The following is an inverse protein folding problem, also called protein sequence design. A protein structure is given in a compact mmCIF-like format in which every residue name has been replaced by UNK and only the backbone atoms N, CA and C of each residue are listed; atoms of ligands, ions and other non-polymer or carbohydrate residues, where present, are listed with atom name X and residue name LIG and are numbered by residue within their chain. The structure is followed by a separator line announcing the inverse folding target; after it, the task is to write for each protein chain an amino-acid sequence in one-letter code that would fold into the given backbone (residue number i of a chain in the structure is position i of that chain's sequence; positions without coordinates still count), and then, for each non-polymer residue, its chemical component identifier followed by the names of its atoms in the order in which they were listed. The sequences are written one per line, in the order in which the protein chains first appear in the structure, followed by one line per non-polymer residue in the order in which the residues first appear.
data_IF_975825481920
#
_entry.id   IF_975825481920
#
_cell.length_a   1.000
_cell.length_b   1.000
_cell.length_c   1.000
_cell.angle_alpha   90.00
_cell.angle_beta   90.00
_cell.angle_gamma   90.00
#
_symmetry.space_group_name_H-M   'P 1'
#
loop_
_entity.id
_entity.type
_entity.pdbx_description
1 polymer ?
#
# COMPACT_ATOMS: atom_id res chain seq x y z
N UNK A 1 -17.71 -25.67 2.00
CA UNK A 1 -18.23 -24.24 0.59
C UNK A 1 -17.02 -23.34 1.69
N UNK A 2 -15.79 -23.09 0.72
CA UNK A 2 -14.66 -21.93 1.28
C UNK A 2 -14.82 -20.94 1.46
N UNK A 3 -15.15 -19.52 2.55
CA UNK A 3 -15.38 -18.73 2.58
C UNK A 3 -13.64 -18.12 2.26
N UNK A 4 -13.80 -17.27 1.30
CA UNK A 4 -12.65 -16.82 0.95
C UNK A 4 -12.76 -15.17 1.87
N UNK A 5 -12.49 -14.85 2.65
CA UNK A 5 -12.37 -13.52 3.45
C UNK A 5 -11.44 -12.75 2.54
N UNK A 6 -11.55 -11.71 2.32
CA UNK A 6 -10.57 -10.51 1.30
C UNK A 6 -9.70 -10.54 2.67
N UNK A 7 -8.52 -10.20 2.32
CA UNK A 7 -7.72 -10.13 3.45
C UNK A 7 -7.34 -8.50 2.81
N UNK A 8 -7.07 -7.90 3.62
CA UNK A 8 -6.32 -6.50 2.95
C UNK A 8 -4.62 -6.75 2.77
N UNK A 9 -4.76 -7.02 1.07
CA UNK A 9 -3.21 -6.86 1.01
C UNK A 9 -2.09 -7.48 1.03
N UNK A 10 -2.25 -9.21 0.95
CA UNK A 10 -1.64 -10.21 0.74
C UNK A 10 -2.40 -11.01 0.15
N UNK A 11 -2.65 -11.48 -1.17
CA UNK A 11 -2.69 -12.64 -1.85
C UNK A 11 -1.88 -12.61 -2.88
N UNK A 12 -1.07 -13.41 -2.18
CA UNK A 12 0.28 -14.32 -3.32
C UNK A 12 -0.99 -15.32 -3.96
N UNK A 13 -0.72 -14.59 -4.95
CA UNK A 13 -1.32 -16.01 -6.25
C UNK A 13 0.53 -15.57 -6.91
N UNK A 14 1.09 -17.07 -7.10
CA UNK A 14 2.35 -17.30 -7.32
C UNK A 14 2.23 -17.67 -9.12
N UNK A 15 2.38 -16.79 -10.05
CA UNK A 15 1.94 -17.14 -11.54
C UNK A 15 2.87 -16.49 -12.34
N UNK A 16 3.72 -17.20 -12.94
CA UNK A 16 4.92 -17.16 -14.36
C UNK A 16 5.65 -15.76 -14.65
N UNK A 17 6.58 -15.62 -14.79
CA UNK A 17 7.08 -14.38 -15.09
C UNK A 17 6.84 -14.28 -16.88
N UNK A 18 7.72 -13.10 -17.22
CA UNK A 18 8.00 -12.53 -18.47
C UNK A 18 8.94 -11.02 -18.31
N UNK A 19 9.83 -10.88 -18.70
CA UNK A 19 11.01 -9.59 -18.58
C UNK A 19 10.38 -8.80 -20.11
N UNK A 20 10.82 -7.27 -19.21
CA UNK A 20 10.88 -6.43 -19.76
C UNK A 20 11.54 -5.14 -19.17
N UNK A 21 12.82 -4.80 -19.56
CA UNK A 21 13.69 -3.58 -19.19
C UNK A 21 13.30 -2.54 -19.66
N UNK A 22 12.86 -1.06 -18.84
CA UNK A 22 13.22 0.21 -19.52
C UNK A 22 13.77 0.81 -18.13
N UNK A 23 15.17 1.34 -18.54
CA UNK A 23 15.81 2.14 -18.22
C UNK A 23 14.94 3.55 -18.84
N UNK A 24 14.72 4.34 -17.36
CA UNK A 24 14.66 5.78 -16.98
C UNK A 24 15.39 6.68 -16.09
N UNK A 25 15.64 7.71 -16.59
CA UNK A 25 16.95 8.27 -15.90
C UNK A 25 16.07 9.01 -14.81
N UNK A 26 16.19 9.08 -13.45
CA UNK A 26 16.06 9.40 -12.02
C UNK A 26 15.69 10.75 -12.50
N UNK A 27 14.34 11.39 -12.38
CA UNK A 27 14.05 12.94 -12.44
C UNK A 27 14.24 13.40 -11.54
N UNK A 28 14.61 14.77 -11.07
CA UNK A 28 14.42 15.72 -10.24
C UNK A 28 13.24 15.80 -9.86
N UNK A 29 12.63 15.73 -9.32
CA UNK A 29 10.97 15.56 -8.64
C UNK A 29 10.81 16.52 -7.35
N UNK A 30 10.18 17.94 -7.67
CA UNK A 30 9.42 18.56 -6.80
C UNK A 30 8.14 18.17 -6.19
N UNK A 31 7.93 18.62 -4.89
CA UNK A 31 7.16 17.62 -3.93
C UNK A 31 5.65 18.09 -5.02
N UNK A 32 5.54 18.21 -5.61
CA UNK A 32 4.09 18.20 -6.25
C UNK A 32 3.85 17.64 -7.73
N UNK A 33 4.53 16.75 -8.26
CA UNK A 33 4.61 16.49 -9.83
C UNK A 33 3.53 15.53 -10.00
N UNK A 34 2.32 16.10 -10.79
CA UNK A 34 1.28 14.92 -10.84
C UNK A 34 1.83 14.40 -12.06
N UNK A 35 1.15 13.00 -12.22
CA UNK A 35 1.63 12.19 -13.11
C UNK A 35 0.29 10.94 -13.30
N UNK A 36 0.08 10.16 -14.57
CA UNK A 36 -1.23 9.45 -14.45
C UNK A 36 -0.40 7.91 -14.43
N UNK A 37 -0.76 7.93 -13.18
CA UNK A 37 -0.95 5.93 -12.89
C UNK A 37 -1.64 4.83 -13.76
N UNK A 38 -1.39 4.07 -14.67
CA UNK A 38 -1.66 3.03 -15.44
C UNK A 38 -1.75 1.70 -14.69
N UNK A 39 -2.98 1.19 -14.73
CA UNK A 39 -2.78 -0.32 -14.46
C UNK A 39 -3.28 -1.04 -15.23
N UNK A 40 -2.45 -2.25 -15.67
CA UNK A 40 -3.41 -3.26 -16.64
C UNK A 40 -4.35 -4.05 -15.82
N UNK A 41 -5.65 -4.47 -16.46
CA UNK A 41 -6.18 -5.15 -16.07
C UNK A 41 -6.16 -6.75 -16.01
N UNK A 42 -6.35 -7.96 -15.52
CA UNK A 42 -5.95 -9.25 -15.96
C UNK A 42 -6.60 -9.92 -16.78
N UNK A 43 -7.85 -9.14 -17.36
CA UNK A 43 -8.80 -9.82 -18.49
C UNK A 43 -8.03 -9.99 -19.67
N UNK A 44 -8.82 -11.43 -20.47
CA UNK A 44 -8.07 -11.54 -21.77
C UNK A 44 -8.64 -10.77 -23.12
N UNK A 45 -9.34 -9.74 -22.44
CA UNK A 45 -9.60 -8.81 -23.66
C UNK A 45 -8.33 -7.10 -23.55
N UNK A 46 -7.48 -7.34 -24.71
CA UNK A 46 -6.57 -6.54 -24.93
C UNK A 46 -6.83 -5.17 -24.55
N UNK A 47 -6.54 -4.27 -23.73
CA UNK A 47 -6.44 -2.67 -23.90
C UNK A 47 -7.06 -2.13 -22.67
N UNK A 48 -7.67 -2.80 -21.95
CA UNK A 48 -8.80 -2.43 -20.28
C UNK A 48 -7.62 -1.68 -19.41
N UNK A 49 -7.44 -0.85 -19.23
CA UNK A 49 -6.48 -0.07 -18.14
C UNK A 49 -7.56 0.75 -17.07
N UNK A 50 -6.89 0.80 -16.03
CA UNK A 50 -7.05 1.94 -14.72
C UNK A 50 -6.53 2.87 -15.05
N UNK A 51 -6.76 4.20 -15.17
CA UNK A 51 -5.58 5.64 -15.13
C UNK A 51 -6.50 6.33 -13.89
N UNK A 52 -5.36 6.92 -13.15
CA UNK A 52 -5.70 7.51 -11.94
C UNK A 52 -4.40 8.50 -12.09
N UNK A 53 -4.94 9.85 -12.01
CA UNK A 53 -4.06 10.86 -11.41
C UNK A 53 -3.55 10.60 -9.98
N UNK A 54 -2.62 10.97 -10.08
CA UNK A 54 -1.75 10.99 -8.82
C UNK A 54 -0.64 12.06 -8.60
N UNK A 55 -0.20 12.29 -7.12
CA UNK A 55 0.73 12.94 -7.08
C UNK A 55 2.11 12.21 -6.31
N UNK A 56 3.54 12.37 -7.19
CA UNK A 56 4.35 11.27 -7.28
C UNK A 56 5.29 12.41 -5.70
N UNK A 57 5.59 11.30 -5.01
CA UNK A 57 6.63 12.21 -4.23
C UNK A 57 7.71 12.05 -4.68
N UNK A 58 8.83 12.83 -3.64
CA UNK A 58 10.13 12.88 -4.42
C UNK A 58 10.82 11.59 -3.69
N UNK A 59 11.83 11.12 -4.27
CA UNK A 59 12.44 9.48 -3.64
C UNK A 59 12.83 10.40 -2.36
N UNK A 60 12.32 10.38 -1.45
CA UNK A 60 13.15 9.89 0.23
C UNK A 60 12.94 8.62 1.11
N UNK A 61 13.80 8.05 1.50
CA UNK A 61 13.97 6.99 2.22
C UNK A 61 13.08 7.58 3.73
N UNK A 62 12.41 6.50 4.16
CA UNK A 62 11.52 6.56 5.13
C UNK A 62 12.12 5.85 6.34
N UNK A 63 12.29 5.54 7.44
CA UNK A 63 13.01 5.00 8.31
C UNK A 63 12.09 4.92 9.39
N UNK A 64 12.09 3.23 10.20
CA UNK A 64 10.77 3.24 11.10
C UNK A 64 11.21 3.91 12.31
N UNK A 65 10.27 4.51 12.90
CA UNK A 65 9.95 4.92 14.46
C UNK A 65 9.52 4.03 15.60
N UNK A 66 10.26 4.89 16.75
CA UNK A 66 9.01 4.30 17.97
C UNK A 66 7.60 4.77 18.09
N UNK A 67 6.98 3.89 18.63
CA UNK A 67 5.50 4.00 19.29
C UNK A 67 5.34 5.12 19.52
N UNK A 68 5.99 5.86 20.71
CA UNK A 68 6.10 7.54 21.48
C UNK A 68 5.85 8.36 20.12
N UNK A 69 6.46 7.74 18.42
CA UNK A 69 6.98 9.47 18.10
C UNK A 69 5.29 8.93 16.56
N UNK A 70 4.64 8.17 16.97
CA UNK A 70 3.78 7.56 15.95
C UNK A 70 2.46 8.97 15.77
N UNK A 71 2.15 9.09 14.88
CA UNK A 71 1.13 9.91 14.52
C UNK A 71 0.33 9.65 13.11
N UNK A 72 -1.15 10.17 13.58
CA UNK A 72 -1.52 9.75 12.22
C UNK A 72 -2.22 11.56 11.44
N UNK A 73 -1.53 13.10 12.10
CA UNK A 73 -1.90 14.02 11.45
C UNK A 73 -2.06 13.93 9.82
N UNK A 74 -1.00 13.45 9.25
CA UNK A 74 -0.66 13.38 7.96
C UNK A 74 -0.59 11.95 7.23
N UNK A 75 -1.15 11.76 6.36
CA UNK A 75 -1.14 10.43 5.10
C UNK A 75 0.40 10.05 5.42
N UNK A 76 1.56 10.73 5.46
CA UNK A 76 3.49 10.27 5.14
C UNK A 76 3.10 9.61 6.81
N UNK A 77 2.73 10.62 7.79
CA UNK A 77 2.97 9.92 9.41
C UNK A 77 2.48 8.64 9.30
N UNK A 78 0.57 8.61 9.00
CA UNK A 78 0.44 7.66 9.22
C UNK A 78 0.92 5.93 8.43
N UNK A 79 1.27 6.43 7.24
CA UNK A 79 2.44 5.60 6.28
C UNK A 79 3.39 5.42 7.13
N UNK A 80 4.48 5.93 8.00
CA UNK A 80 5.34 5.51 8.86
C UNK A 80 5.02 4.68 9.72
N UNK A 81 3.97 5.25 10.58
CA UNK A 81 3.58 4.36 11.70
C UNK A 81 2.97 3.18 11.10
N UNK A 82 2.32 3.05 10.02
CA UNK A 82 1.88 1.39 9.11
C UNK A 82 3.00 0.85 9.36
N UNK A 83 4.26 1.46 8.63
CA UNK A 83 5.36 0.38 8.39
C UNK A 83 6.23 0.03 9.83
N UNK A 84 6.34 0.93 10.89
CA UNK A 84 6.85 0.77 12.09
C UNK A 84 6.30 0.06 13.05
N UNK A 85 4.75 0.06 12.89
CA UNK A 85 4.00 -1.19 13.70
C UNK A 85 4.10 -2.15 13.65
N UNK A 86 4.17 -2.62 11.93
CA UNK A 86 4.29 -3.54 11.64
C UNK A 86 5.81 -4.51 11.54
N UNK A 87 7.07 -3.96 11.31
CA UNK A 87 8.40 -4.10 11.71
C UNK A 87 8.45 -4.51 13.11
N UNK A 88 8.15 -3.79 13.99
CA UNK A 88 8.02 -4.29 15.52
C UNK A 88 7.21 -5.16 15.80
N UNK A 89 6.21 -5.72 15.15
CA UNK A 89 4.99 -6.71 14.97
C UNK A 89 4.64 -6.63 17.04
N UNK A 90 4.24 -5.39 16.67
CA UNK A 90 3.45 -4.39 17.92
C UNK A 90 1.91 -4.64 17.20
N UNK A 91 1.32 -5.51 18.33
CA UNK A 91 -0.56 -6.06 17.68
C UNK A 91 -1.31 -4.56 18.01
N UNK A 92 -0.92 -3.96 19.32
CA UNK A 92 -1.68 -2.84 19.57
C UNK A 92 -1.78 -1.72 18.88
N UNK A 93 -0.37 -1.39 18.61
CA UNK A 93 -0.29 -0.41 17.50
C UNK A 93 -0.42 -0.86 16.32
N UNK A 94 -0.16 -1.91 15.37
CA UNK A 94 -1.07 -2.33 14.42
C UNK A 94 -2.57 -1.84 14.21
N UNK A 95 -3.04 -2.08 15.39
CA UNK A 95 -4.59 -1.91 15.58
C UNK A 95 -5.14 -0.65 15.36
N UNK A 96 -4.29 0.30 16.35
CA UNK A 96 -4.48 1.75 16.23
C UNK A 96 -4.07 2.74 15.07
N UNK A 97 -3.67 2.21 14.06
CA UNK A 97 -3.48 2.47 12.85
C UNK A 97 -4.81 2.02 12.09
N UNK A 98 -5.63 1.72 12.23
CA UNK A 98 -6.71 1.39 11.44
C UNK A 98 -8.11 2.04 12.05
N UNK A 99 -9.13 2.74 11.45
CA UNK A 99 -10.33 3.54 11.54
C UNK A 99 -11.02 2.33 13.00
N UNK A 100 -11.70 3.22 14.03
CA UNK A 100 -12.31 2.85 15.29
C UNK A 100 -13.17 1.00 14.86
N UNK A 101 -14.00 1.61 14.04
CA UNK A 101 -15.12 0.64 13.49
C UNK A 101 -14.44 -0.54 12.55
N UNK A 102 -13.00 -0.76 12.66
CA UNK A 102 -12.32 -2.09 11.83
C UNK A 102 -12.11 -2.71 12.65
N UNK A 103 -11.37 -2.04 14.08
CA UNK A 103 -9.78 -2.41 14.76
C UNK A 103 -10.75 -3.78 15.50
N UNK A 104 -12.03 -4.33 15.38
CA UNK A 104 -12.11 -5.36 16.05
C UNK A 104 -11.63 -6.60 15.27
N UNK A 105 -12.52 -6.26 13.94
CA UNK A 105 -12.03 -7.01 13.13
C UNK A 105 -10.47 -7.61 12.71
N UNK A 106 -9.87 -6.21 12.32
CA UNK A 106 -8.43 -6.11 12.88
C UNK A 106 -7.35 -6.99 13.80
N UNK A 107 -8.08 -7.43 15.22
CA UNK A 107 -7.73 -7.79 16.52
C UNK A 107 -7.82 -9.02 16.10
N UNK A 108 -9.01 -9.35 15.77
CA UNK A 108 -9.24 -10.83 14.85
C UNK A 108 -8.70 -11.59 14.05
N UNK A 109 -7.98 -10.59 13.13
CA UNK A 109 -7.11 -11.38 12.22
C UNK A 109 -5.69 -11.23 12.55
N UNK A 110 -5.50 -10.55 13.32
CA UNK A 110 -3.91 -10.27 13.93
C UNK A 110 -3.90 -11.25 15.12
N UNK A 111 -4.86 -11.94 15.44
CA UNK A 111 -4.90 -13.47 16.51
C UNK A 111 -4.67 -14.69 15.73
N UNK A 112 -4.87 -14.34 14.56
CA UNK A 112 -4.60 -15.64 13.29
C UNK A 112 -2.86 -15.64 13.40
N UNK A 113 -1.95 -16.94 14.16
CA UNK A 113 -0.73 -16.73 13.70
C UNK A 113 0.06 -16.70 12.72
N UNK A 114 -0.41 -17.90 11.71
CA UNK A 114 -0.21 -17.53 10.49
C UNK A 114 -0.06 -16.51 9.93
N UNK A 115 -0.80 -15.37 9.91
CA UNK A 115 -1.53 -14.34 9.30
C UNK A 115 0.19 -13.48 10.13
N UNK A 116 0.12 -13.17 11.64
CA UNK A 116 0.83 -12.65 12.24
C UNK A 116 2.75 -12.91 11.67
N UNK A 117 3.19 -14.30 11.67
CA UNK A 117 4.16 -14.69 11.18
C UNK A 117 4.48 -14.71 10.17
N UNK A 118 3.67 -14.06 9.34
CA UNK A 118 3.69 -14.06 8.01
C UNK A 118 4.28 -12.39 7.61
N UNK A 119 3.52 -11.96 8.37
CA UNK A 119 3.43 -9.86 8.37
C UNK A 119 4.50 -9.66 8.72
N UNK A 120 5.24 -10.56 10.17
CA UNK A 120 6.41 -10.26 10.84
C UNK A 120 7.77 -10.78 9.46
N UNK A 121 7.56 -11.34 9.06
CA UNK A 121 8.44 -11.97 8.17
C UNK A 121 8.64 -11.22 6.76
N UNK A 122 7.69 -10.51 6.71
CA UNK A 122 7.46 -9.50 5.10
C UNK A 122 8.48 -8.37 5.64
N UNK A 123 8.41 -7.84 7.05
CA UNK A 123 8.70 -6.05 7.20
C UNK A 123 10.07 -6.41 7.78
N UNK A 124 10.43 -7.53 8.27
CA UNK A 124 11.46 -8.11 9.44
C UNK A 124 13.10 -7.40 8.46
N UNK A 125 13.18 -7.33 7.14
CA UNK A 125 14.10 -7.04 6.74
C UNK A 125 14.56 -6.11 5.74
N UNK A 126 13.19 -5.15 6.39
CA UNK A 126 12.93 -3.75 5.36
C UNK A 126 14.02 -2.66 6.42
N UNK A 127 14.95 -1.95 6.33
CA UNK A 127 15.36 -0.60 6.88
C UNK A 127 14.40 0.18 7.30
N UNK A 128 13.92 0.50 5.43
CA UNK A 128 13.41 1.60 5.55
C UNK A 128 11.96 1.57 4.27
N UNK A 129 11.01 2.20 3.86
CA UNK A 129 10.61 2.05 2.35
C UNK A 129 10.78 3.56 1.66
N UNK A 130 10.12 3.21 0.17
CA UNK A 130 10.38 5.18 -0.30
C UNK A 130 8.82 5.20 -0.82
N UNK A 131 8.41 5.96 -0.52
CA UNK A 131 7.26 6.93 -0.90
C UNK A 131 6.93 7.18 -2.46
N UNK A 132 6.18 6.90 -3.11
CA UNK A 132 6.14 6.94 -4.49
C UNK A 132 4.90 7.55 -4.76
N UNK A 133 3.55 7.48 -4.48
CA UNK A 133 2.56 7.96 -5.24
C UNK A 133 1.74 8.15 -4.20
N UNK A 134 0.56 9.17 -3.85
CA UNK A 134 -0.34 9.44 -3.79
C UNK A 134 -1.59 9.28 -4.37
N UNK A 135 -2.60 8.66 -4.02
CA UNK A 135 -3.80 8.21 -5.31
C UNK A 135 -5.13 8.91 -4.53
N UNK A 136 -5.40 10.23 -5.06
CA UNK A 136 -6.62 9.85 -4.81
C UNK A 136 -8.25 9.17 -5.45
N UNK A 137 -8.50 8.19 -4.76
CA UNK A 137 -8.97 7.56 -5.83
C UNK A 137 -10.55 7.29 -5.76
N UNK A 138 -11.49 7.39 -4.06
CA UNK A 138 -12.80 7.38 -3.83
C UNK A 138 -12.88 8.47 -2.69
N UNK A 139 -14.32 8.97 -2.78
CA UNK A 139 -14.51 9.70 -1.98
C UNK A 139 -14.00 9.67 -0.86
N UNK A 140 -13.23 10.49 0.04
CA UNK A 140 -12.70 9.84 1.32
C UNK A 140 -11.50 8.98 1.43
N UNK A 141 -11.27 8.56 0.44
CA UNK A 141 -10.01 7.58 0.27
C UNK A 141 -8.74 8.04 -0.22
N UNK A 142 -7.55 8.14 0.22
CA UNK A 142 -6.54 8.13 -0.33
C UNK A 142 -5.30 7.03 -0.11
N UNK A 143 -5.09 6.16 -1.31
CA UNK A 143 -3.84 5.71 -1.14
C UNK A 143 -2.32 6.17 -1.54
N UNK A 144 -1.84 5.46 -0.53
CA UNK A 144 -0.27 5.61 -0.71
C UNK A 144 0.23 4.53 -1.15
N UNK A 145 1.38 4.40 -2.17
CA UNK A 145 2.04 3.49 -2.52
C UNK A 145 3.46 3.79 -2.30
N UNK A 146 4.20 2.49 -1.62
CA UNK A 146 5.13 2.56 -0.97
C UNK A 146 6.14 1.42 -1.89
N UNK A 147 7.22 1.63 -2.04
CA UNK A 147 8.46 0.49 -2.31
C UNK A 147 9.28 0.18 -1.69
N UNK A 148 9.65 -0.96 -1.77
CA UNK A 148 10.24 -1.78 -0.31
C UNK A 148 11.83 -1.73 -1.28
N UNK A 149 12.92 -1.72 -0.39
CA UNK A 149 14.19 -2.06 -1.46
C UNK A 149 14.23 -3.46 -1.49
N UNK A 150 14.58 -3.97 -3.05
CA UNK A 150 14.71 -5.06 -3.02
C UNK A 150 13.66 -5.27 -3.91
N UNK A 151 12.74 -5.27 -3.52
CA UNK A 151 10.85 -5.69 -4.16
C UNK A 151 10.54 -5.56 -5.13
N UNK A 152 10.16 -6.23 -6.13
CA UNK A 152 9.88 -6.28 -7.44
C UNK A 152 8.39 -5.50 -7.63
N UNK A 153 7.51 -5.36 -6.64
CA UNK A 153 6.57 -4.90 -6.49
C UNK A 153 6.84 -3.53 -5.44
N UNK A 154 5.15 -2.85 -5.29
CA UNK A 154 4.82 -2.04 -4.63
C UNK A 154 3.65 -2.43 -3.37
N UNK A 155 3.84 -1.80 -2.51
CA UNK A 155 2.70 -2.15 -1.30
C UNK A 155 1.82 -0.98 -1.39
N UNK A 156 0.22 -1.11 -1.67
CA UNK A 156 -0.56 0.19 -1.42
C UNK A 156 -1.24 0.19 -0.01
N UNK A 157 -1.73 1.07 -0.19
CA UNK A 157 -2.43 1.13 1.17
C UNK A 157 -3.31 2.27 1.58
N UNK A 158 -4.70 1.58 1.49
CA UNK A 158 -6.02 2.79 1.63
C UNK A 158 -6.30 3.46 3.03
N UNK A 159 -6.22 4.83 3.36
CA UNK A 159 -6.60 5.11 4.16
C UNK A 159 -7.55 6.12 3.90
N UNK A 160 -8.56 6.39 4.83
CA UNK A 160 -9.62 7.46 4.90
C UNK A 160 -8.78 8.60 6.75
N UNK A 161 -9.74 9.93 5.85
CA UNK A 161 -9.47 10.74 7.08
C UNK A 161 -10.54 10.47 8.37
N UNK A 162 -9.62 10.35 9.41
CA UNK A 162 -11.44 10.65 10.42
C UNK A 162 -10.89 11.90 11.95
N UNK A 163 -11.48 11.30 12.31
CA UNK A 163 -11.66 12.47 14.11
C UNK A 163 -9.89 12.73 14.46
N UNK A 164 -9.29 11.19 14.38
CA UNK A 164 -8.07 10.82 14.88
C UNK A 164 -6.73 11.07 14.20
N UNK A 165 -7.46 11.28 12.66
CA UNK A 165 -5.70 11.70 11.78
C UNK A 165 -6.47 10.63 10.39
N UNK A 166 -5.59 10.73 9.79
CA UNK A 166 -5.34 9.24 8.77
C UNK A 166 -5.20 7.77 9.25
N UNK A 167 -6.22 7.07 9.24
CA UNK A 167 -6.73 5.67 9.48
C UNK A 167 -6.51 4.94 8.21
N UNK A 168 -5.84 3.95 8.72
CA UNK A 168 -6.14 2.49 7.34
C UNK A 168 -7.28 2.28 8.06
N UNK A 169 -8.14 1.69 6.16
CA UNK A 169 -8.79 0.95 6.19
C UNK A 169 -9.34 -0.10 5.16
N UNK A 170 -9.85 -0.91 5.03
CA UNK A 170 -10.36 -2.12 4.39
C UNK A 170 -11.65 -2.04 3.47
N UNK A 171 -12.44 -0.88 3.85
CA UNK A 171 -13.57 -0.81 3.10
C UNK A 171 -13.52 -1.02 1.78
N UNK A 172 -12.60 -0.87 0.97
CA UNK A 172 -12.44 -0.76 -0.63
C UNK A 172 -12.08 -2.33 -0.68
N UNK A 173 -11.76 -3.18 0.35
CA UNK A 173 -11.23 -4.44 -0.17
C UNK A 173 -11.46 -5.60 -1.45
N UNK A 174 -13.12 -5.47 -1.14
CA UNK A 174 -13.67 -5.98 -1.91
C UNK A 174 -14.45 -5.27 -3.53
N UNK A 175 -13.83 -4.10 -3.26
CA UNK A 175 -13.86 -3.05 -4.67
C UNK A 175 -12.94 -3.60 -5.74
N UNK A 176 -13.21 -4.17 -6.97
CA UNK A 176 -13.09 -4.28 -8.47
C UNK A 176 -11.89 -3.22 -8.74
N UNK A 177 -11.49 -2.15 -8.87
CA UNK A 177 -10.71 -1.51 -9.08
C UNK A 177 -9.72 -1.62 -8.14
N UNK A 178 -10.17 -1.47 -6.86
CA UNK A 178 -8.80 -1.61 -6.04
C UNK A 178 -8.08 -2.81 -6.10
N UNK A 179 -8.46 -3.91 -5.90
CA UNK A 179 -8.04 -5.94 -6.32
C UNK A 179 -7.45 -5.32 -8.10
N UNK A 180 -7.58 -4.86 -8.73
CA UNK A 180 -6.70 -4.18 -9.79
C UNK A 180 -5.79 -3.65 -9.69
N UNK A 181 -5.91 -2.41 -8.75
CA UNK A 181 -4.85 -1.55 -8.44
C UNK A 181 -3.89 -2.02 -7.30
N UNK A 182 -3.85 -3.47 -6.51
CA UNK A 182 -3.52 -3.95 -5.89
C UNK A 182 -2.52 -5.23 -6.64
N UNK A 183 -3.39 -5.70 -7.50
CA UNK A 183 -2.89 -7.08 -7.95
C UNK A 183 -1.08 -6.10 -8.79
N UNK A 184 -1.80 -5.45 -9.69
CA UNK A 184 -0.78 -4.79 -10.61
C UNK A 184 0.16 -3.96 -10.00
N UNK A 185 -0.05 -3.95 -8.93
CA UNK A 185 1.13 -2.75 -7.84
C UNK A 185 2.28 -3.93 -7.20
N UNK A 186 1.28 -5.09 -6.78
CA UNK A 186 2.40 -6.12 -6.31
C UNK A 186 3.56 -6.82 -7.34
N UNK A 187 3.02 -7.02 -8.80
CA UNK A 187 3.55 -7.54 -9.67
C UNK A 187 4.77 -6.46 -10.68
N UNK A 188 4.35 -4.85 -10.00
CA UNK A 188 5.49 -3.98 -10.32
C UNK A 188 4.92 -3.63 -11.93
N UNK A 189 3.47 -3.70 -12.00
CA UNK A 189 2.93 -3.36 -13.64
C UNK A 189 2.30 -1.92 -13.29
N UNK A 190 2.78 -1.24 -12.67
CA UNK A 190 2.46 0.36 -12.89
C UNK A 190 3.45 1.02 -14.38
N UNK A 191 2.47 1.87 -15.20
CA UNK A 191 2.98 2.72 -16.17
C UNK A 191 3.03 4.18 -15.61
N UNK A 192 3.99 4.74 -15.77
CA UNK A 192 4.00 6.19 -14.82
C UNK A 192 4.05 7.14 -16.45
N UNK A 193 2.86 8.23 -16.30
CA UNK A 193 3.36 9.30 -17.31
C UNK A 193 3.05 10.80 -16.38
N UNK A 194 4.36 11.53 -16.76
CA UNK A 194 3.98 12.73 -16.37
C UNK A 194 3.23 13.88 -16.87
N UNK A 195 2.38 14.47 -16.05
CA UNK A 195 1.28 15.36 -16.62
C UNK A 195 1.73 16.63 -16.50
#
# INVERSE_FOLDING_TARGET
MAKIIAIAGVVVLIGAGYWIFSKEKPLERSSQTKVILTFPRESTEEGRFISLLAIAYAPENVYPITRGQASWETLEKAAQSFFSANKADDSGWMTANFAADEQDAVREMLNDSEIRVRNKSYFVGFDYYVPRWKIPFKKGHLLIVLQFPGEQGYTVIDFKQTADGWKQTNELAYDRDMATILSASEQGKITEEVY
#
